data_IF_968218250635
#
_entry.id   IF_968218250635
#
_cell.length_a   1.000
_cell.length_b   1.000
_cell.length_c   1.000
_cell.angle_alpha   90.00
_cell.angle_beta   90.00
_cell.angle_gamma   90.00
#
_symmetry.space_group_name_H-M   'P 1'
#
loop_
_entity.id
_entity.type
_entity.pdbx_description
1 polymer ?
#
# COMPACT_ATOMS: atom_id res chain seq x y z
N UNK A 1 0.63 -27.60 10.79
CA UNK A 1 -0.69 -27.51 9.64
C UNK A 1 -0.63 -26.09 9.09
N UNK A 2 -0.60 -26.62 7.50
CA UNK A 2 -0.66 -24.96 7.19
C UNK A 2 -1.99 -23.98 7.57
N UNK A 3 -1.78 -22.55 7.51
CA UNK A 3 -2.77 -22.09 8.06
C UNK A 3 -3.97 -21.39 7.37
N UNK A 4 -3.37 -21.92 5.69
CA UNK A 4 -4.20 -21.78 5.00
C UNK A 4 -5.31 -22.71 5.01
N UNK A 5 -6.59 -22.69 4.41
CA UNK A 5 -7.53 -23.41 4.76
C UNK A 5 -7.72 -23.19 2.94
N UNK A 6 -7.78 -22.51 2.39
CA UNK A 6 -7.86 -21.95 0.75
C UNK A 6 -7.78 -20.52 0.08
N UNK A 7 -7.40 -21.17 -1.26
CA UNK A 7 -7.70 -20.07 -1.77
C UNK A 7 -8.71 -19.77 -2.67
N UNK A 8 -9.25 -18.54 -3.00
CA UNK A 8 -10.82 -18.44 -3.30
C UNK A 8 -10.62 -17.18 -4.63
N UNK A 9 -11.42 -17.61 -5.60
CA UNK A 9 -11.06 -16.27 -6.47
C UNK A 9 -12.25 -15.37 -6.62
N UNK A 10 -11.76 -13.92 -5.97
CA UNK A 10 -12.92 -13.17 -5.66
C UNK A 10 -14.06 -12.89 -6.80
N UNK A 11 -13.88 -13.61 -8.47
CA UNK A 11 -14.48 -13.21 -9.11
C UNK A 11 -15.66 -14.18 -9.70
N UNK A 12 -15.25 -15.66 -9.26
CA UNK A 12 -16.41 -16.86 -9.51
C UNK A 12 -16.45 -17.57 -8.28
N UNK A 13 -15.71 -17.34 -7.30
CA UNK A 13 -15.96 -17.54 -6.19
C UNK A 13 -15.10 -19.15 -6.33
N UNK A 14 -14.82 -19.81 -7.01
CA UNK A 14 -14.01 -21.21 -7.24
C UNK A 14 -12.83 -21.19 -5.81
N UNK A 15 -12.98 -22.50 -5.69
CA UNK A 15 -11.54 -22.76 -4.23
C UNK A 15 -10.53 -23.54 -4.83
N UNK A 16 -9.74 -23.54 -4.21
CA UNK A 16 -8.55 -24.27 -4.07
C UNK A 16 -7.68 -24.61 -3.20
N UNK A 17 -7.10 -25.70 -2.90
CA UNK A 17 -5.90 -25.85 -2.26
C UNK A 17 -4.42 -25.34 -2.18
N UNK A 18 -3.87 -24.78 -1.77
CA UNK A 18 -2.23 -24.11 -1.65
C UNK A 18 -1.52 -24.56 -2.51
N UNK A 19 -1.32 -26.28 -2.55
CA UNK A 19 -0.86 -26.88 -3.55
C UNK A 19 -1.18 -26.63 -4.68
N UNK A 20 -2.43 -26.78 -4.87
CA UNK A 20 -3.09 -26.62 -6.66
C UNK A 20 -2.52 -25.41 -7.90
N UNK A 21 -2.57 -24.15 -6.90
CA UNK A 21 -2.67 -22.87 -7.81
C UNK A 21 -1.45 -22.24 -6.80
N UNK A 22 -0.86 -21.01 -7.65
CA UNK A 22 0.30 -20.62 -7.13
C UNK A 22 -0.44 -18.88 -6.91
N UNK A 23 -1.12 -18.08 -8.37
CA UNK A 23 -1.27 -17.09 -8.94
C UNK A 23 -3.14 -16.99 -8.94
N UNK A 24 -3.38 -17.18 -10.03
CA UNK A 24 -5.05 -16.99 -9.89
C UNK A 24 -5.69 -18.13 -10.92
N UNK A 25 -6.75 -17.62 -10.54
CA UNK A 25 -7.95 -18.61 -11.27
C UNK A 25 -7.99 -19.09 -12.19
N UNK A 26 -7.80 -20.76 -12.68
CA UNK A 26 -7.57 -21.41 -13.79
C UNK A 26 -8.68 -20.66 -15.21
N UNK A 27 -10.15 -20.89 -14.45
CA UNK A 27 -11.35 -20.49 -15.46
C UNK A 27 -11.63 -18.79 -15.56
N UNK A 28 -10.86 -18.10 -14.52
CA UNK A 28 -10.79 -16.44 -15.01
C UNK A 28 -9.73 -15.87 -15.11
N UNK A 29 -8.63 -16.57 -15.34
CA UNK A 29 -7.08 -16.16 -16.12
C UNK A 29 -6.91 -14.82 -15.12
N UNK A 30 -6.25 -13.60 -15.47
CA UNK A 30 -5.61 -12.55 -14.69
C UNK A 30 -6.36 -11.97 -13.89
N UNK A 31 -7.65 -11.90 -14.42
CA UNK A 31 -8.72 -10.98 -13.47
C UNK A 31 -9.15 -12.61 -12.51
N UNK A 32 -8.78 -13.13 -12.39
CA UNK A 32 -9.25 -14.19 -11.13
C UNK A 32 -8.58 -14.14 -10.48
N UNK A 33 -8.31 -13.27 -9.67
CA UNK A 33 -7.40 -12.85 -8.17
C UNK A 33 -7.86 -13.53 -7.22
N UNK A 34 -6.76 -14.66 -6.21
CA UNK A 34 -7.16 -15.48 -5.44
C UNK A 34 -7.24 -14.46 -4.12
N UNK A 35 -8.00 -14.85 -3.14
CA UNK A 35 -8.12 -14.68 -1.37
C UNK A 35 -7.59 -15.67 -0.91
N UNK A 36 -6.82 -15.26 -0.07
CA UNK A 36 -6.15 -16.37 1.29
C UNK A 36 -7.32 -16.29 1.92
N UNK A 37 -7.72 -17.28 2.73
CA UNK A 37 -8.78 -17.74 3.58
C UNK A 37 -8.07 -19.13 4.59
N UNK A 38 -7.84 -18.39 5.95
CA UNK A 38 -7.19 -18.84 6.66
C UNK A 38 -8.22 -19.33 7.60
N UNK A 39 -7.32 -20.23 8.63
CA UNK A 39 -8.36 -20.44 10.03
C UNK A 39 -8.03 -19.82 11.48
N UNK A 40 -9.55 -19.06 11.04
CA UNK A 40 -9.58 -18.13 11.85
C UNK A 40 -10.22 -19.02 13.25
N UNK A 41 -10.56 -20.19 13.47
CA UNK A 41 -10.75 -20.37 15.00
C UNK A 41 -9.26 -20.94 14.77
N UNK A 42 -8.53 -21.44 14.88
CA UNK A 42 -7.55 -21.83 15.16
C UNK A 42 -6.31 -20.73 15.81
N UNK A 43 -6.37 -20.13 14.47
CA UNK A 43 -5.94 -18.47 15.12
C UNK A 43 -6.64 -17.56 16.05
N UNK A 44 -7.86 -17.47 16.39
CA UNK A 44 -8.31 -16.98 17.26
C UNK A 44 -7.87 -17.33 19.11
N UNK A 45 -7.42 -18.88 18.85
CA UNK A 45 -7.00 -19.57 19.53
C UNK A 45 -5.45 -18.80 20.38
N UNK A 46 -4.77 -18.46 19.54
CA UNK A 46 -2.99 -18.15 19.18
C UNK A 46 -2.98 -16.56 19.49
N UNK A 47 -3.90 -16.17 18.44
CA UNK A 47 -3.68 -14.20 18.41
C UNK A 47 -4.63 -13.65 19.40
N UNK A 48 -4.06 -14.09 20.59
CA UNK A 48 -5.50 -13.02 21.89
C UNK A 48 -4.70 -11.90 22.31
N UNK A 49 -5.06 -11.24 23.16
CA UNK A 49 -5.10 -9.93 23.51
C UNK A 49 -3.73 -10.11 24.36
N UNK A 50 -3.76 -11.41 24.75
CA UNK A 50 -2.68 -11.57 26.12
C UNK A 50 -1.34 -11.90 25.30
N UNK A 51 -1.67 -12.66 24.12
CA UNK A 51 -0.49 -13.17 23.18
C UNK A 51 0.03 -11.42 23.07
N UNK A 52 -0.72 -10.46 22.18
CA UNK A 52 0.05 -9.35 21.83
C UNK A 52 0.73 -8.41 23.13
N UNK A 53 -0.29 -8.26 24.19
CA UNK A 53 0.53 -7.76 25.13
C UNK A 53 2.07 -8.19 25.53
N UNK A 54 2.20 -9.78 25.09
CA UNK A 54 3.48 -10.04 25.90
C UNK A 54 4.21 -10.20 25.07
N UNK A 55 4.18 -10.21 23.60
CA UNK A 55 4.88 -10.18 22.73
C UNK A 55 5.38 -8.41 22.30
N UNK A 56 6.61 -8.89 22.37
CA UNK A 56 8.32 -8.17 21.97
C UNK A 56 8.76 -7.63 20.56
N UNK A 57 8.34 -8.15 19.85
CA UNK A 57 8.24 -7.86 18.58
C UNK A 57 7.47 -6.78 17.76
N UNK A 58 8.07 -5.41 17.94
CA UNK A 58 7.65 -4.50 17.29
C UNK A 58 7.45 -4.41 15.68
N UNK A 59 7.25 -4.99 15.11
CA UNK A 59 7.40 -5.47 13.65
C UNK A 59 5.72 -6.23 12.93
N UNK A 60 5.58 -6.33 11.56
CA UNK A 60 4.09 -7.01 11.34
C UNK A 60 4.09 -8.50 11.56
N UNK A 61 5.31 -9.17 11.82
CA UNK A 61 6.00 -10.40 12.27
C UNK A 61 5.19 -10.83 14.12
N UNK A 62 4.51 -9.72 14.43
CA UNK A 62 4.05 -10.19 15.84
C UNK A 62 2.30 -10.47 15.30
N UNK A 63 2.22 -10.31 14.23
CA UNK A 63 0.44 -10.90 14.09
C UNK A 63 1.17 -12.71 12.76
N UNK A 64 1.92 -13.03 13.15
CA UNK A 64 2.66 -14.03 12.44
C UNK A 64 1.25 -14.77 12.47
N UNK A 65 0.69 -15.37 13.50
CA UNK A 65 -0.32 -16.45 13.68
C UNK A 65 -1.66 -16.15 12.53
N UNK A 66 -1.81 -14.68 12.39
CA UNK A 66 -3.02 -14.19 11.15
C UNK A 66 -2.42 -14.17 9.67
N UNK A 67 -1.03 -14.66 9.64
CA UNK A 67 -0.19 -14.58 8.47
C UNK A 67 -0.07 -15.67 7.57
N UNK A 68 -0.30 -15.65 6.70
CA UNK A 68 -0.15 -17.13 5.70
C UNK A 68 1.34 -17.78 5.80
N UNK A 69 1.87 -17.83 6.70
CA UNK A 69 3.33 -18.54 6.51
C UNK A 69 3.97 -19.44 7.85
N UNK A 70 4.62 -20.28 7.94
CA UNK A 70 4.92 -20.20 8.98
C UNK A 70 6.23 -20.34 9.83
N UNK A 71 6.88 -19.23 9.08
CA UNK A 71 8.44 -18.91 9.40
C UNK A 71 8.61 -17.43 8.93
N UNK A 72 8.89 -16.68 9.08
CA UNK A 72 9.72 -15.19 8.71
C UNK A 72 10.35 -15.08 7.48
N UNK A 73 11.00 -16.07 7.07
CA UNK A 73 11.75 -16.75 5.83
C UNK A 73 13.36 -15.62 6.02
N UNK A 74 13.31 -15.46 7.21
CA UNK A 74 15.11 -15.08 7.39
C UNK A 74 15.56 -13.49 6.68
N UNK A 75 13.95 -12.54 6.66
CA UNK A 75 14.00 -11.00 6.60
C UNK A 75 14.46 -10.16 7.81
N UNK A 76 14.85 -10.74 8.47
CA UNK A 76 15.15 -10.15 9.96
C UNK A 76 17.08 -9.55 9.27
N UNK A 77 17.61 -8.77 9.73
CA UNK A 77 17.22 -7.79 10.66
C UNK A 77 15.77 -6.65 10.31
N UNK A 78 15.30 -6.64 9.09
CA UNK A 78 14.85 -5.39 8.82
C UNK A 78 13.28 -5.46 9.43
N UNK A 79 13.29 -4.13 10.14
CA UNK A 79 12.00 -3.75 10.86
C UNK A 79 10.66 -3.43 10.01
N UNK A 80 9.98 -4.28 9.60
CA UNK A 80 8.82 -3.70 8.87
C UNK A 80 7.57 -3.26 9.59
N UNK A 81 6.95 -2.56 8.91
CA UNK A 81 5.51 -2.48 10.08
C UNK A 81 6.04 -1.82 11.25
N UNK A 82 4.60 -2.27 12.04
CA UNK A 82 4.62 -1.16 13.11
C UNK A 82 4.91 0.16 13.21
N UNK A 83 4.41 1.10 11.76
CA UNK A 83 4.56 2.08 11.73
C UNK A 83 4.30 3.39 12.86
N UNK A 84 4.17 4.37 13.00
CA UNK A 84 4.22 5.20 13.74
C UNK A 84 2.74 5.73 13.04
N UNK A 85 1.86 5.83 14.43
CA UNK A 85 0.29 5.98 14.59
C UNK A 85 0.28 7.44 15.02
N UNK A 86 0.15 8.82 14.04
CA UNK A 86 0.11 10.14 14.98
C UNK A 86 -1.11 10.82 15.03
N UNK A 87 -1.55 11.32 16.42
CA UNK A 87 -2.84 11.84 16.97
C UNK A 87 -2.44 13.51 16.36
N UNK A 88 -2.60 13.96 15.41
CA UNK A 88 -2.55 14.86 14.55
C UNK A 88 -3.25 16.40 15.15
N UNK A 89 -3.57 16.88 16.12
CA UNK A 89 -4.19 18.12 16.55
C UNK A 89 -3.87 19.14 15.67
N UNK A 90 -2.61 19.25 14.80
CA UNK A 90 -2.47 20.57 14.26
C UNK A 90 -3.40 21.01 13.06
N UNK A 91 -4.04 19.81 12.02
CA UNK A 91 -4.90 19.83 11.13
C UNK A 91 -5.95 19.91 11.66
N UNK A 92 -6.32 20.32 12.45
CA UNK A 92 -8.09 20.05 13.17
C UNK A 92 -8.67 21.31 12.23
N UNK A 93 -7.89 22.09 12.01
CA UNK A 93 -8.70 23.31 10.78
C UNK A 93 -8.79 22.83 9.52
N UNK A 94 -7.87 21.93 9.14
CA UNK A 94 -7.68 21.72 7.90
C UNK A 94 -8.40 20.43 7.16
N UNK A 95 -8.50 19.61 8.14
CA UNK A 95 -9.92 18.78 8.33
C UNK A 95 -10.73 18.39 9.22
N UNK A 96 -11.40 19.72 10.03
CA UNK A 96 -12.66 20.21 10.37
C UNK A 96 -12.76 18.46 11.41
N UNK A 97 -11.90 17.53 11.89
CA UNK A 97 -11.73 16.67 12.82
C UNK A 97 -11.62 17.19 13.91
N UNK A 98 -11.96 16.82 15.43
CA UNK A 98 -11.31 16.81 17.09
C UNK A 98 -10.63 15.72 17.13
N UNK A 99 -10.73 14.46 16.26
CA UNK A 99 -9.75 12.70 16.00
C UNK A 99 -9.02 12.69 14.94
N UNK A 100 -8.45 13.18 14.41
CA UNK A 100 -7.58 12.69 13.55
C UNK A 100 -6.25 12.21 13.48
N UNK A 101 -6.13 11.01 13.28
CA UNK A 101 -4.65 10.24 13.26
C UNK A 101 -4.27 9.96 11.55
N UNK A 102 -3.13 9.94 11.44
CA UNK A 102 -1.80 9.72 10.59
C UNK A 102 -0.89 8.72 10.96
N UNK A 103 -1.33 7.35 9.69
CA UNK A 103 -0.75 5.76 9.80
C UNK A 103 0.52 6.57 8.84
N UNK A 104 2.29 6.29 9.43
CA UNK A 104 3.01 6.82 8.69
C UNK A 104 3.60 5.46 7.96
N UNK A 105 3.36 4.60 7.07
CA UNK A 105 3.95 3.73 6.47
C UNK A 105 5.33 4.26 5.61
N UNK A 106 5.63 5.47 5.36
CA UNK A 106 6.72 6.18 4.84
C UNK A 106 8.08 5.52 5.77
N UNK A 107 7.54 5.25 6.87
CA UNK A 107 8.79 5.13 8.11
C UNK A 107 9.47 3.28 7.35
N UNK A 108 8.80 2.87 6.80
CA UNK A 108 9.21 1.53 6.87
C UNK A 108 10.63 1.55 6.00
N UNK A 109 11.33 0.43 6.00
CA UNK A 109 13.11 0.29 5.63
C UNK A 109 13.12 0.80 4.32
N UNK A 110 12.34 0.39 3.37
CA UNK A 110 12.09 0.93 1.89
C UNK A 110 11.85 2.23 1.73
N UNK A 111 11.05 2.81 2.73
CA UNK A 111 9.71 4.20 2.67
C UNK A 111 8.95 3.99 2.11
N UNK A 112 8.43 2.90 2.04
CA UNK A 112 6.79 2.67 1.83
C UNK A 112 6.26 1.69 2.11
N UNK A 113 4.79 1.72 2.33
CA UNK A 113 3.73 0.49 2.05
C UNK A 113 3.83 -0.88 1.63
N UNK A 114 4.85 -1.14 0.66
CA UNK A 114 5.00 -1.78 0.00
C UNK A 114 5.62 -2.88 0.49
N UNK A 115 6.59 -2.44 1.67
CA UNK A 115 7.26 -3.40 2.19
C UNK A 115 6.46 -4.30 2.86
N UNK A 116 5.57 -4.07 3.66
CA UNK A 116 4.89 -5.05 4.11
C UNK A 116 4.04 -5.94 3.27
N UNK A 117 4.00 -6.20 1.82
CA UNK A 117 3.88 -7.13 1.07
C UNK A 117 4.84 -7.83 0.37
N UNK A 118 6.18 -6.97 0.39
CA UNK A 118 7.34 -7.69 0.05
C UNK A 118 7.97 -8.63 0.96
N UNK A 119 8.05 -8.44 2.33
CA UNK A 119 8.48 -9.16 3.82
C UNK A 119 7.78 -10.44 3.36
N UNK A 120 6.12 -10.40 3.28
CA UNK A 120 5.59 -11.60 3.31
C UNK A 120 5.43 -12.82 2.14
N UNK A 121 5.77 -11.66 0.53
CA UNK A 121 6.02 -12.50 -0.91
C UNK A 121 7.71 -13.12 -0.61
N UNK A 122 8.28 -12.51 0.04
CA UNK A 122 10.00 -12.68 0.29
C UNK A 122 9.77 -14.24 1.21
N UNK A 123 9.12 -13.72 2.19
CA UNK A 123 9.05 -15.37 3.16
C UNK A 123 8.35 -16.45 2.76
N UNK A 124 7.32 -15.61 1.69
CA UNK A 124 6.31 -17.10 0.68
C UNK A 124 7.28 -17.75 -0.08
N UNK A 125 7.97 -17.26 -0.81
CA UNK A 125 9.09 -17.20 -1.88
C UNK A 125 10.30 -18.27 -0.54
N UNK A 126 10.66 -17.83 -0.03
CA UNK A 126 11.94 -18.92 0.79
C UNK A 126 11.04 -20.17 1.14
N UNK A 127 9.71 -19.77 2.00
CA UNK A 127 8.65 -21.09 2.03
C UNK A 127 8.45 -22.58 0.89
N UNK A 128 8.36 -21.81 -0.30
CA UNK A 128 8.12 -22.24 -1.06
C UNK A 128 9.96 -22.82 -1.73
N UNK A 129 10.79 -22.99 -1.39
CA UNK A 129 12.39 -22.95 -1.90
C UNK A 129 12.34 -22.25 -3.04
N UNK A 130 11.61 -21.18 -3.69
CA UNK A 130 12.19 -20.33 -4.94
C UNK A 130 13.26 -19.42 -4.24
N UNK A 131 14.08 -19.44 -4.94
CA UNK A 131 15.42 -18.55 -5.10
C UNK A 131 15.62 -17.40 -5.66
N UNK A 132 14.24 -17.43 -6.97
CA UNK A 132 14.50 -16.20 -7.98
C UNK A 132 13.11 -15.65 -7.61
N UNK A 133 12.91 -14.60 -7.84
CA UNK A 133 11.75 -13.41 -7.61
C UNK A 133 12.26 -12.71 -8.91
N UNK A 134 10.95 -11.90 -9.36
CA UNK A 134 10.80 -11.06 -10.34
C UNK A 134 9.83 -10.02 -10.31
N UNK A 135 9.90 -8.85 -10.53
CA UNK A 135 9.04 -7.84 -10.65
C UNK A 135 8.97 -6.72 -12.15
N UNK A 136 8.03 -6.32 -12.18
CA UNK A 136 8.09 -5.22 -13.56
C UNK A 136 7.90 -3.65 -13.01
N UNK A 137 8.30 -3.10 -12.00
CA UNK A 137 8.07 -1.73 -11.37
C UNK A 137 9.30 -0.98 -11.44
N UNK A 138 9.07 0.30 -11.71
CA UNK A 138 10.41 1.33 -11.59
C UNK A 138 10.40 2.26 -9.77
N UNK A 139 9.24 1.52 -9.23
CA UNK A 139 8.80 2.32 -8.32
C UNK A 139 8.80 1.75 -6.64
N UNK A 140 8.60 2.07 -5.86
CA UNK A 140 7.86 1.37 -4.42
C UNK A 140 8.13 -0.16 -4.52
N UNK A 141 7.07 -1.02 -5.15
CA UNK A 141 7.19 -2.09 -5.34
C UNK A 141 8.58 -3.10 -5.77
N UNK A 142 9.32 -2.24 -6.87
CA UNK A 142 10.50 -3.30 -6.86
C UNK A 142 11.50 -2.75 -6.15
N UNK A 143 12.00 -1.48 -5.68
CA UNK A 143 12.53 -0.72 -4.52
C UNK A 143 12.22 -1.83 -3.12
N UNK A 144 10.92 -2.33 -2.75
CA UNK A 144 10.93 -2.62 -1.61
C UNK A 144 11.34 -4.43 -1.72
N UNK A 145 10.76 -5.27 -2.89
CA UNK A 145 11.24 -6.36 -3.38
C UNK A 145 12.55 -6.12 -3.41
N UNK A 146 13.18 -5.63 -3.97
CA UNK A 146 14.63 -5.46 -3.80
C UNK A 146 15.86 -5.57 -2.32
N UNK A 147 15.02 -4.82 -1.86
CA UNK A 147 15.60 -4.71 -0.01
C UNK A 147 15.54 -6.14 0.45
N UNK A 148 14.29 -6.29 0.69
CA UNK A 148 13.88 -7.43 1.12
C UNK A 148 14.69 -9.06 0.45
N UNK A 149 14.24 -8.88 -1.13
CA UNK A 149 15.41 -10.28 -1.09
C UNK A 149 16.41 -9.84 -1.34
N UNK A 150 17.27 -8.99 -0.85
CA UNK A 150 19.23 -9.07 -0.92
C UNK A 150 19.16 -9.50 0.67
N UNK A 151 18.41 -9.31 1.61
CA UNK A 151 18.41 -9.51 3.03
C UNK A 151 18.05 -11.15 3.01
N UNK A 152 17.29 -11.74 2.20
CA UNK A 152 17.14 -13.02 2.21
C UNK A 152 17.55 -14.05 1.46
N UNK A 153 18.54 -13.15 0.89
CA UNK A 153 19.74 -14.09 -0.19
C UNK A 153 18.73 -14.37 -1.34
N UNK A 154 17.52 -14.05 -1.98
CA UNK A 154 16.52 -14.30 -3.12
C UNK A 154 17.17 -13.32 -4.49
N UNK A 155 17.93 -13.56 -5.62
CA UNK A 155 18.01 -13.13 -6.60
C UNK A 155 16.75 -12.68 -6.82
N UNK A 156 16.92 -11.52 -7.07
CA UNK A 156 16.26 -10.61 -8.40
C UNK A 156 16.43 -10.37 -9.59
N UNK A 157 14.92 -10.21 -10.34
CA UNK A 157 14.80 -9.94 -11.84
C UNK A 157 14.27 -8.87 -11.78
N UNK A 158 14.62 -7.33 -12.03
CA UNK A 158 13.55 -6.06 -12.20
C UNK A 158 13.51 -6.22 -13.90
N UNK A 159 12.32 -5.70 -14.72
CA UNK A 159 12.33 -5.13 -15.62
C UNK A 159 11.55 -3.73 -15.77
N UNK A 160 12.00 -2.81 -16.31
CA UNK A 160 11.78 -1.69 -16.56
C UNK A 160 11.94 -0.59 -17.86
N UNK A 161 11.06 -0.03 -18.11
CA UNK A 161 11.48 0.59 -19.17
C UNK A 161 12.91 1.65 -19.12
N UNK A 162 13.50 1.77 -20.44
CA UNK A 162 14.39 2.22 -20.68
C UNK A 162 14.96 3.84 -20.42
N UNK A 163 13.28 4.16 -20.79
CA UNK A 163 12.96 5.86 -20.51
C UNK A 163 12.98 6.18 -18.24
N UNK A 164 13.07 4.70 -17.74
CA UNK A 164 13.14 4.70 -16.40
C UNK A 164 14.01 5.95 -15.98
N UNK A 165 13.52 6.38 -14.54
CA UNK A 165 14.40 7.56 -13.88
C UNK A 165 15.69 6.83 -13.19
N UNK A 166 17.36 7.45 -13.59
CA UNK A 166 18.03 7.20 -13.40
C UNK A 166 18.40 6.63 -11.58
N UNK A 167 17.79 7.78 -10.66
CA UNK A 167 17.24 7.59 -9.35
C UNK A 167 16.82 6.31 -8.87
N UNK A 168 15.57 6.12 -9.58
CA UNK A 168 14.77 4.90 -8.91
C UNK A 168 15.48 3.53 -9.81
N UNK A 169 15.96 3.93 -10.90
CA UNK A 169 17.27 2.46 -11.19
C UNK A 169 18.35 2.10 -10.21
N UNK A 170 18.99 3.21 -9.90
CA UNK A 170 20.37 3.15 -9.13
C UNK A 170 19.76 3.04 -7.54
N UNK A 171 18.21 2.81 -6.81
CA UNK A 171 17.59 2.18 -5.83
C UNK A 171 17.97 0.74 -6.18
N UNK A 172 17.72 0.07 -7.33
CA UNK A 172 17.46 -1.45 -7.63
C UNK A 172 18.68 -2.04 -7.47
N UNK A 173 19.75 -1.09 -8.14
CA UNK A 173 20.86 -1.97 -8.51
C UNK A 173 22.06 -1.91 -7.29
N UNK A 174 21.71 -0.90 -6.11
CA UNK A 174 22.53 -0.60 -5.13
C UNK A 174 21.83 -2.00 -4.10
N UNK A 175 20.89 -2.65 -3.98
CA UNK A 175 20.53 -3.83 -3.48
C UNK A 175 20.95 -4.95 -4.06
N UNK A 176 21.45 -5.02 -5.36
CA UNK A 176 22.23 -5.87 -5.85
C UNK A 176 21.12 -6.96 -7.35
N UNK A 177 19.91 -5.87 -7.38
CA UNK A 177 18.65 -6.60 -8.32
C UNK A 177 19.49 -6.28 -9.62
N UNK A 178 19.54 -7.60 -10.44
CA UNK A 178 19.44 -7.46 -12.07
C UNK A 178 18.52 -6.31 -12.70
N UNK A 179 18.69 -5.66 -13.24
CA UNK A 179 17.61 -5.00 -13.95
C UNK A 179 17.99 -4.64 -14.94
N UNK A 180 16.63 -5.05 -15.65
CA UNK A 180 16.56 -4.98 -17.34
C UNK A 180 16.03 -3.83 -17.88
N UNK A 181 16.42 -3.07 -18.55
CA UNK A 181 15.94 -1.49 -19.30
C UNK A 181 15.58 -2.30 -20.37
N UNK A 182 14.05 -1.95 -20.26
CA UNK A 182 13.26 -3.24 -21.50
C UNK A 182 13.40 -2.06 -22.89
N UNK A 183 13.66 -1.83 -24.02
CA UNK A 183 13.17 -1.11 -25.15
C UNK A 183 11.79 -1.20 -25.60
N UNK A 184 11.03 0.01 -25.13
CA UNK A 184 9.42 -0.44 -25.18
C UNK A 184 8.46 0.26 -23.68
N UNK A 185 7.25 0.13 -24.09
CA UNK A 185 6.52 0.77 -22.95
C UNK A 185 6.65 -0.05 -21.53
N UNK A 186 6.23 0.71 -20.50
CA UNK A 186 5.95 -0.05 -19.12
C UNK A 186 5.24 -1.37 -19.41
N UNK A 187 3.87 -1.42 -20.22
CA UNK A 187 2.85 -2.87 -20.62
C UNK A 187 4.13 -3.56 -21.04
N UNK A 188 4.74 -3.28 -21.72
CA UNK A 188 5.77 -4.29 -22.60
C UNK A 188 6.60 -4.98 -22.20
N UNK A 189 7.24 -4.03 -20.48
CA UNK A 189 8.31 -4.25 -19.63
C UNK A 189 7.82 -5.55 -18.82
N UNK A 190 6.20 -5.21 -18.47
CA UNK A 190 5.12 -5.85 -17.25
C UNK A 190 5.00 -7.31 -18.32
N UNK A 191 4.74 -7.49 -19.25
CA UNK A 191 4.27 -8.67 -20.29
C UNK A 191 5.87 -9.39 -20.61
N UNK A 192 7.16 -9.11 -20.36
CA UNK A 192 8.10 -9.55 -20.81
C UNK A 192 8.59 -10.19 -19.45
N UNK A 193 8.56 -9.73 -18.18
CA UNK A 193 8.25 -10.49 -16.79
C UNK A 193 7.40 -11.43 -16.77
N UNK A 194 6.31 -11.14 -17.26
CA UNK A 194 5.25 -12.52 -16.59
C UNK A 194 5.91 -13.87 -18.09
N UNK A 195 6.54 -13.51 -18.83
CA UNK A 195 6.61 -14.31 -19.66
C UNK A 195 7.78 -14.99 -18.86
N UNK A 196 9.19 -14.23 -18.52
CA UNK A 196 10.40 -14.62 -17.99
C UNK A 196 10.10 -15.72 -16.60
N UNK A 197 9.10 -15.29 -16.02
CA UNK A 197 8.89 -15.38 -14.54
C UNK A 197 8.08 -17.06 -14.81
N UNK A 198 7.23 -17.38 -16.12
CA UNK A 198 6.52 -18.63 -16.79
C UNK A 198 7.78 -19.30 -17.26
N UNK A 199 8.75 -18.91 -17.71
CA UNK A 199 9.73 -19.50 -18.60
C UNK A 199 11.01 -20.37 -17.50
N UNK A 200 11.30 -19.00 -16.89
CA UNK A 200 12.14 -19.70 -15.71
C UNK A 200 11.93 -20.29 -14.35
N UNK A 201 10.58 -20.49 -14.44
CA UNK A 201 9.93 -20.68 -12.64
C UNK A 201 10.27 -19.56 -12.05
N UNK A 202 10.12 -18.41 -12.52
CA UNK A 202 10.47 -17.27 -10.97
C UNK A 202 9.51 -16.77 -10.24
N UNK A 203 9.49 -16.61 -9.14
CA UNK A 203 8.33 -16.50 -8.57
C UNK A 203 7.96 -15.12 -8.52
N UNK A 204 7.15 -14.77 -8.92
CA UNK A 204 6.88 -13.32 -9.61
C UNK A 204 6.08 -12.64 -8.61
N UNK A 205 6.54 -11.21 -8.02
CA UNK A 205 6.09 -10.24 -7.15
C UNK A 205 4.99 -9.44 -7.54
N UNK A 206 4.10 -9.27 -8.67
CA UNK A 206 3.42 -8.51 -9.12
C UNK A 206 1.96 -8.93 -7.87
N UNK A 207 1.47 -8.11 -7.50
CA UNK A 207 0.03 -7.88 -7.17
C UNK A 207 -1.05 -8.19 -7.71
N UNK A 208 -0.88 -7.93 -8.48
CA UNK A 208 -1.85 -7.95 -9.86
C UNK A 208 -2.38 -9.72 -10.23
N UNK A 209 -1.70 -10.39 -9.51
CA UNK A 209 -1.33 -12.17 -9.58
C UNK A 209 -1.00 -12.72 -8.16
N UNK A 210 -0.46 -12.44 -7.33
CA UNK A 210 0.09 -13.36 -6.17
C UNK A 210 -0.73 -12.68 -4.87
N UNK A 211 -1.74 -13.46 -4.76
CA UNK A 211 -2.11 -13.57 -3.59
C UNK A 211 -1.78 -13.04 -1.91
N UNK A 212 -0.47 -13.80 -1.66
CA UNK A 212 0.12 -13.47 -0.46
C UNK A 212 0.32 -12.40 -0.51
N UNK A 213 0.82 -11.14 -1.39
CA UNK A 213 1.19 -10.07 -1.03
C UNK A 213 -0.02 -9.11 0.00
N UNK A 214 -1.11 -9.45 -0.37
CA UNK A 214 -2.35 -8.82 0.31
C UNK A 214 -2.41 -9.03 1.47
N UNK A 215 -1.88 -10.33 2.24
CA UNK A 215 -1.34 -10.50 2.88
C UNK A 215 -0.49 -9.76 4.50
N UNK A 216 0.04 -9.28 3.44
CA UNK A 216 1.45 -8.46 4.08
C UNK A 216 0.30 -6.82 4.81
N UNK A 217 -0.54 -5.90 3.68
CA UNK A 217 -1.17 -4.93 3.46
C UNK A 217 -1.51 -5.44 4.71
N UNK A 218 -2.58 -5.81 5.15
CA UNK A 218 -3.60 -6.11 6.08
C UNK A 218 -2.91 -6.18 6.89
N UNK A 219 -1.74 -6.15 7.37
CA UNK A 219 -1.12 -5.94 9.23
C UNK A 219 -1.25 -4.57 9.35
N UNK A 220 -1.22 -4.09 8.76
CA UNK A 220 -1.67 -2.00 8.66
C UNK A 220 -3.20 -1.96 9.45
N UNK A 221 -3.94 -2.84 9.41
CA UNK A 221 -5.25 -2.57 10.10
C UNK A 221 -5.01 -3.23 11.62
N UNK A 222 -4.61 -4.76 11.50
CA UNK A 222 -3.75 -5.01 13.35
C UNK A 222 -3.34 -4.10 13.86
N UNK A 223 -2.31 -3.16 13.40
CA UNK A 223 -1.94 -2.07 14.29
C UNK A 223 -2.32 -0.98 14.26
N UNK A 224 -3.13 -0.58 13.61
CA UNK A 224 -4.12 0.83 13.67
C UNK A 224 -5.12 0.28 14.46
N UNK A 225 -5.74 -0.93 14.99
CA UNK A 225 -6.43 -1.21 15.95
C UNK A 225 -5.77 -1.39 17.44
N UNK A 226 -4.53 -2.42 17.68
CA UNK A 226 -3.63 -2.08 18.48
C UNK A 226 -3.31 -0.86 18.76
N UNK A 227 -2.39 -0.05 18.18
CA UNK A 227 -2.40 1.20 18.19
C UNK A 227 -3.55 2.20 19.22
N UNK A 228 -4.61 1.69 18.77
CA UNK A 228 -5.82 2.47 19.33
C UNK A 228 -6.82 2.24 20.51
N UNK A 229 -5.78 1.26 21.01
CA UNK A 229 -6.57 -0.09 22.31
C UNK A 229 -7.24 -0.85 21.95
N UNK A 230 -7.39 -1.39 20.80
CA UNK A 230 -8.05 -2.33 20.16
C UNK A 230 -10.01 -1.33 20.03
N UNK A 231 -9.72 -0.17 19.52
CA UNK A 231 -10.80 0.58 19.27
C UNK A 231 -10.70 1.01 17.85
N UNK A 232 -11.50 0.13 16.74
CA UNK A 232 -11.16 0.56 15.72
C UNK A 232 -12.01 2.44 15.37
N UNK A 233 -11.04 2.50 14.47
CA UNK A 233 -11.50 4.28 13.92
C UNK A 233 -12.65 4.01 13.39
N UNK A 234 -13.29 4.82 13.17
CA UNK A 234 -14.54 4.72 12.57
C UNK A 234 -14.72 5.13 10.79
N UNK A 235 -13.44 5.75 10.80
CA UNK A 235 -13.34 5.96 9.57
C UNK A 235 -11.57 5.28 8.98
N UNK A 236 -11.72 5.03 8.06
CA UNK A 236 -10.46 4.30 7.41
C UNK A 236 -10.16 5.18 5.71
N UNK A 237 -9.48 6.19 5.69
CA UNK A 237 -8.87 6.52 4.42
C UNK A 237 -7.59 6.18 3.72
N UNK A 238 -8.48 5.70 2.27
CA UNK A 238 -6.95 4.69 1.65
C UNK A 238 -6.89 5.37 0.41
N UNK A 239 -5.33 5.96 -0.07
CA UNK A 239 -4.95 6.06 -1.41
C UNK A 239 -5.58 4.89 -2.13
N UNK A 240 -5.87 4.66 -3.56
CA UNK A 240 -6.50 3.54 -4.39
C UNK A 240 -5.74 3.86 -5.82
N UNK A 241 -5.09 2.93 -6.31
CA UNK A 241 -4.54 2.55 -7.47
C UNK A 241 -5.29 1.30 -7.64
N UNK A 242 -4.64 -0.10 -7.76
CA UNK A 242 -5.04 -1.08 -8.71
C UNK A 242 -5.86 -1.91 -7.58
N UNK A 243 -6.58 -1.15 -6.36
CA UNK A 243 -7.22 -1.62 -5.13
C UNK A 243 -6.58 -2.99 -4.02
N UNK A 244 -5.33 -3.18 -4.36
CA UNK A 244 -4.32 -4.29 -3.39
C UNK A 244 -4.24 -3.56 -1.92
N UNK A 245 -4.13 -1.96 -1.95
CA UNK A 245 -3.85 -1.62 -0.53
C UNK A 245 -5.47 -1.61 0.37
N UNK A 246 -6.43 -1.20 -0.57
CA UNK A 246 -7.80 -0.75 0.39
C UNK A 246 -8.11 -1.63 0.75
N UNK A 247 -8.36 -3.15 -0.45
CA UNK A 247 -8.34 -4.08 -0.13
C UNK A 247 -7.60 -5.15 1.33
N UNK A 248 -6.54 -4.79 1.53
CA UNK A 248 -5.62 -5.36 2.60
C UNK A 248 -6.03 -4.72 3.08
N UNK A 249 -6.33 -3.24 3.78
CA UNK A 249 -6.64 -2.86 4.54
C UNK A 249 -8.32 -2.85 5.47
N UNK A 250 -8.92 -3.41 4.55
CA UNK A 250 -10.42 -4.28 4.65
C UNK A 250 -10.32 -5.39 5.12
N UNK A 251 -9.67 -6.12 4.56
CA UNK A 251 -9.20 -7.48 5.19
C UNK A 251 -8.68 -7.25 6.38
N UNK A 252 -7.88 -6.83 6.76
CA UNK A 252 -6.99 -6.65 8.39
C UNK A 252 -8.16 -7.09 9.63
N UNK A 253 -9.19 -5.64 8.81
CA UNK A 253 -10.33 -4.85 9.93
C UNK A 253 -11.23 -6.10 9.90
N UNK A 254 -11.76 -6.97 8.73
CA UNK A 254 -12.12 -7.87 8.56
C UNK A 254 -11.79 -9.02 9.90
N UNK A 255 -10.71 -9.25 9.91
CA UNK A 255 -10.03 -10.11 10.57
C UNK A 255 -9.94 -10.26 11.87
N UNK A 256 -9.81 -8.63 12.22
CA UNK A 256 -9.70 -8.29 13.68
C UNK A 256 -11.22 -8.74 13.86
N UNK A 257 -12.00 -7.99 13.38
CA UNK A 257 -13.70 -8.37 14.23
C UNK A 257 -13.74 -10.40 13.96
N UNK A 258 -13.58 -10.80 12.86
CA UNK A 258 -13.52 -12.08 13.00
C UNK A 258 -13.01 -13.17 14.37
N UNK A 259 -11.92 -12.55 14.59
CA UNK A 259 -10.87 -13.01 15.66
C UNK A 259 -11.57 -11.96 17.10
N UNK A 260 -12.19 -11.52 17.01
CA UNK A 260 -12.62 -11.12 18.61
C UNK A 260 -11.65 -9.82 19.09
N UNK A 261 -10.45 -9.69 18.12
CA UNK A 261 -9.53 -8.03 18.56
C UNK A 261 -10.98 -7.26 18.86
N UNK A 262 -11.46 -6.90 17.73
CA UNK A 262 -12.31 -5.29 17.86
C UNK A 262 -13.79 -6.03 18.22
N UNK A 263 -14.86 -5.37 18.19
CA UNK A 263 -15.98 -5.79 18.15
C UNK A 263 -17.14 -4.97 16.76
N UNK A 264 -16.00 -4.21 15.95
CA UNK A 264 -16.43 -3.11 14.88
C UNK A 264 -15.41 -2.73 13.70
N UNK A 265 -15.33 -2.77 12.61
CA UNK A 265 -14.68 -2.07 12.18
C UNK A 265 -15.19 -0.75 11.31
N UNK A 266 -14.18 -0.45 10.74
CA UNK A 266 -14.40 0.99 10.46
C UNK A 266 -15.20 1.54 9.24
N UNK A 267 -15.98 2.72 8.79
CA UNK A 267 -15.86 2.44 7.23
C UNK A 267 -14.80 2.75 6.51
N UNK A 268 -14.25 2.15 5.30
CA UNK A 268 -13.65 2.43 4.37
C UNK A 268 -13.47 3.32 3.17
N UNK A 269 -13.00 4.37 3.46
CA UNK A 269 -12.69 5.32 2.05
C UNK A 269 -11.67 5.68 0.88
N UNK A 270 -12.16 5.12 -0.16
CA UNK A 270 -11.11 5.00 -1.24
C UNK A 270 -11.15 6.68 -1.85
N UNK A 271 -9.34 6.63 -1.59
CA UNK A 271 -9.50 8.35 -2.68
C UNK A 271 -8.74 7.95 -3.98
N UNK A 272 -9.19 8.14 -4.99
CA UNK A 272 -8.50 8.25 -6.28
C UNK A 272 -8.13 9.90 -6.55
N UNK A 273 -6.97 10.03 -7.47
CA UNK A 273 -6.85 11.24 -8.53
C UNK A 273 -8.24 11.48 -9.47
N UNK A 274 -8.70 12.53 -9.71
CA UNK A 274 -9.84 12.10 -10.47
C UNK A 274 -9.51 11.90 -12.58
N UNK A 275 -8.07 11.80 -12.49
CA UNK A 275 -7.54 11.56 -14.06
C UNK A 275 -7.24 10.05 -13.78
N UNK A 276 -7.86 9.43 -12.96
CA UNK A 276 -7.00 8.20 -12.60
C UNK A 276 -7.95 7.27 -11.74
N UNK A 277 -9.21 7.45 -12.19
CA UNK A 277 -10.85 6.99 -11.35
C UNK A 277 -11.15 6.03 -11.41
N UNK A 278 -10.55 4.51 -11.98
CA UNK A 278 -11.34 3.65 -12.66
C UNK A 278 -12.29 2.61 -11.41
N UNK A 279 -12.09 3.20 -10.44
CA UNK A 279 -12.69 2.10 -9.34
C UNK A 279 -13.76 3.17 -8.90
N UNK A 280 -13.26 4.16 -8.44
CA UNK A 280 -14.61 5.52 -8.62
C UNK A 280 -16.03 5.42 -9.46
N UNK A 281 -15.10 5.31 -10.56
CA UNK A 281 -16.53 5.46 -11.91
C UNK A 281 -17.10 3.65 -11.94
N UNK A 282 -16.23 2.56 -11.64
CA UNK A 282 -16.97 1.80 -11.61
C UNK A 282 -18.62 1.24 -9.76
N UNK A 283 -17.70 2.18 -8.64
CA UNK A 283 -18.72 2.34 -7.53
C UNK A 283 -19.35 3.33 -7.74
N UNK A 284 -20.06 3.91 -8.60
CA UNK A 284 -20.93 5.16 -8.80
C UNK A 284 -21.47 4.73 -9.92
N UNK A 285 -21.34 3.29 -11.03
CA UNK A 285 -22.04 3.28 -11.50
C UNK A 285 -22.78 1.51 -11.21
N UNK A 286 -22.60 1.36 -9.76
CA UNK A 286 -22.79 -0.07 -9.00
C UNK A 286 -21.87 -0.80 -10.04
N UNK A 287 -21.11 -1.27 -10.63
CA UNK A 287 -20.57 -2.20 -11.66
C UNK A 287 -19.64 -2.88 -11.07
N UNK A 288 -18.70 -4.09 -11.21
CA UNK A 288 -17.91 -4.52 -10.96
C UNK A 288 -16.84 -4.77 -12.28
N UNK A 289 -17.56 -3.76 -13.15
CA UNK A 289 -16.62 -3.42 -15.07
C UNK A 289 -15.88 -2.13 -15.34
N UNK A 290 -14.83 -2.79 -15.37
CA UNK A 290 -13.97 -1.37 -15.26
C UNK A 290 -13.28 -1.41 -16.85
N UNK A 291 -13.90 0.12 -17.00
CA UNK A 291 -13.40 0.99 -18.33
C UNK A 291 -12.04 1.40 -18.08
N UNK A 292 -11.38 0.67 -18.85
CA UNK A 292 -9.85 1.26 -19.46
C UNK A 292 -9.88 3.29 -19.99
N UNK A 293 -8.99 3.66 -19.35
CA UNK A 293 -8.78 5.09 -19.37
C UNK A 293 -7.34 5.21 -19.22
N UNK A 294 -6.91 6.31 -20.26
CA UNK A 294 -5.05 6.54 -20.11
C UNK A 294 -5.06 7.35 -18.80
N UNK A 295 -4.59 6.62 -17.76
CA UNK A 295 -4.38 7.66 -16.73
C UNK A 295 -3.34 8.82 -16.77
N UNK A 296 -3.97 9.56 -16.17
CA UNK A 296 -2.90 11.71 -16.08
C UNK A 296 -3.13 11.69 -14.66
N UNK A 297 -2.00 11.61 -13.87
CA UNK A 297 -1.87 12.07 -12.48
C UNK A 297 -0.24 12.01 -12.34
N UNK A 298 0.05 13.13 -11.78
CA UNK A 298 1.13 12.97 -11.12
C UNK A 298 1.44 11.86 -9.52
N UNK A 299 0.60 11.52 -9.89
CA UNK A 299 0.57 10.49 -8.26
C UNK A 299 0.71 9.06 -8.71
N UNK A 300 2.04 8.83 -9.51
CA UNK A 300 2.36 7.68 -9.84
C UNK A 300 2.15 6.30 -9.61
N UNK A 301 2.31 5.80 -8.62
CA UNK A 301 2.03 5.09 -7.59
C UNK A 301 0.93 4.48 -7.58
N UNK A 302 -0.50 5.51 -7.99
CA UNK A 302 -2.03 5.28 -8.15
C UNK A 302 -2.27 5.54 -9.36
N UNK A 303 -1.43 5.59 -10.12
CA UNK A 303 -1.63 5.89 -11.90
C UNK A 303 -2.48 4.42 -12.25
N UNK A 304 -3.19 4.55 -12.37
CA UNK A 304 -4.03 2.91 -12.96
C UNK A 304 -4.64 3.17 -14.13
N UNK A 305 -5.34 2.54 -15.23
CA UNK A 305 -6.20 2.73 -16.44
C UNK A 305 -6.99 1.22 -16.31
N UNK A 306 -7.00 0.14 -15.83
CA UNK A 306 -7.58 -1.07 -15.29
C UNK A 306 -6.93 -1.70 -13.79
N UNK A 307 -7.78 -1.85 -12.68
CA UNK A 307 -7.42 -1.80 -11.56
C UNK A 307 -7.48 -3.33 -11.14
N UNK A 308 -6.35 -4.20 -11.09
CA UNK A 308 -5.99 -5.13 -11.17
C UNK A 308 -6.58 -6.12 -10.28
N UNK A 309 -7.21 -5.53 -8.64
CA UNK A 309 -7.36 -5.51 -7.46
C UNK A 309 -8.70 -4.88 -7.40
N UNK A 310 -9.63 -4.11 -8.68
CA UNK A 310 -10.53 -3.83 -8.43
C UNK A 310 -12.25 -4.12 -7.61
N UNK A 311 -11.92 -5.33 -7.92
CA UNK A 311 -13.27 -6.33 -7.09
C UNK A 311 -13.05 -6.08 -5.76
N UNK A 312 -11.40 -6.08 -4.83
CA UNK A 312 -11.43 -6.14 -3.55
C UNK A 312 -11.54 -5.14 -3.18
N UNK A 313 -11.12 -3.97 -3.57
CA UNK A 313 -11.60 -2.60 -3.47
C UNK A 313 -13.23 -2.25 -3.98
N UNK A 314 -13.89 -2.73 -4.82
CA UNK A 314 -15.75 -2.34 -4.61
C UNK A 314 -16.28 -3.02 -2.92
N UNK A 315 -15.56 -4.61 -2.85
CA UNK A 315 -16.27 -5.22 -2.14
C UNK A 315 -15.19 -4.43 -0.43
N UNK A 316 -14.44 -3.94 -0.20
CA UNK A 316 -14.11 -2.94 0.90
C UNK A 316 -15.08 -2.06 0.83
N UNK A 317 -15.49 -0.86 -0.25
CA UNK A 317 -16.01 -0.05 -0.02
C UNK A 317 -17.59 -0.64 0.13
N UNK A 318 -18.28 -1.38 -0.17
CA UNK A 318 -19.81 -1.83 -0.16
C UNK A 318 -19.84 -2.70 1.22
N UNK A 319 -18.73 -3.57 1.63
CA UNK A 319 -19.24 -4.32 2.96
C UNK A 319 -18.63 -3.78 4.23
N UNK A 320 -17.93 -2.43 4.06
CA UNK A 320 -17.90 -1.08 4.77
C UNK A 320 -19.23 0.22 5.14
N UNK A 321 -19.73 -0.33 4.10
CA UNK A 321 -20.63 1.00 4.00
C UNK A 321 -19.90 1.81 4.01
N UNK A 322 -18.92 1.89 2.85
CA UNK A 322 -18.09 3.09 2.64
C UNK A 322 -18.45 3.68 1.37
N UNK A 323 -17.65 4.66 0.66
CA UNK A 323 -17.55 5.25 -0.30
C UNK A 323 -16.46 5.92 -1.29
N UNK A 324 -16.04 6.55 -2.22
CA UNK A 324 -14.92 7.14 -3.11
C UNK A 324 -14.75 8.46 -2.96
N UNK A 325 -13.82 8.93 -3.21
CA UNK A 325 -13.84 10.33 -3.23
C UNK A 325 -12.63 10.74 -4.32
N UNK A 326 -12.69 11.72 -5.10
CA UNK A 326 -11.48 12.13 -6.23
C UNK A 326 -11.04 13.22 -5.46
N UNK A 327 -9.62 13.24 -6.27
CA UNK A 327 -9.11 14.75 -5.78
C UNK A 327 -8.32 15.16 -6.66
N UNK A 328 -7.99 16.12 -7.26
CA UNK A 328 -7.25 16.53 -8.55
C UNK A 328 -5.71 16.73 -7.70
N UNK A 329 -5.04 16.72 -8.94
CA UNK A 329 -3.31 17.19 -8.63
C UNK A 329 -2.75 17.89 -8.21
N UNK A 330 -3.49 19.02 -8.18
CA UNK A 330 -3.53 20.39 -7.16
C UNK A 330 -3.79 20.14 -5.81
N UNK A 331 -4.78 19.74 -5.49
CA UNK A 331 -5.76 19.19 -4.65
C UNK A 331 -4.39 18.07 -3.56
N UNK A 332 -4.16 17.20 -4.68
CA UNK A 332 -2.96 16.17 -3.60
C UNK A 332 -1.34 17.26 -3.78
N UNK A 333 -0.86 18.22 -3.75
CA UNK A 333 0.01 19.22 -4.28
C UNK A 333 0.24 20.19 -2.63
N UNK A 334 -1.15 20.24 -2.77
CA UNK A 334 -1.67 21.33 -1.93
C UNK A 334 -1.43 20.70 0.02
N UNK A 335 -2.11 19.19 -0.01
CA UNK A 335 -1.86 18.30 0.81
C UNK A 335 -0.70 17.98 1.02
N UNK A 336 0.04 17.65 0.26
CA UNK A 336 1.67 17.43 0.31
C UNK A 336 2.81 18.80 0.98
N UNK A 337 2.08 19.62 0.95
CA UNK A 337 2.38 20.91 1.59
C UNK A 337 2.06 21.10 2.79
N UNK A 338 0.52 20.88 2.91
CA UNK A 338 0.10 21.39 4.06
C UNK A 338 0.05 20.03 5.17
N UNK A 339 0.23 18.84 4.54
CA UNK A 339 0.73 17.68 5.35
C UNK A 339 2.21 17.73 5.81
N UNK A 340 3.48 18.00 5.55
CA UNK A 340 4.34 18.22 5.52
C UNK A 340 4.67 19.59 6.50
N UNK A 341 4.27 20.78 6.21
CA UNK A 341 4.63 21.89 7.03
C UNK A 341 3.71 22.02 8.74
N UNK A 342 2.45 21.03 8.53
CA UNK A 342 1.71 21.45 9.83
C UNK A 342 2.31 19.88 10.76
N UNK A 343 2.89 18.55 10.03
CA UNK A 343 3.20 17.56 11.10
C UNK A 343 4.64 17.22 10.79
N UNK A 344 5.51 17.86 10.04
CA UNK A 344 6.91 17.33 9.70
C UNK A 344 6.89 15.74 8.94
N UNK A 345 5.71 15.26 8.28
CA UNK A 345 5.58 13.95 7.48
C UNK A 345 5.05 14.73 6.32
N UNK A 346 6.31 13.89 5.98
CA UNK A 346 6.54 14.26 4.05
C UNK A 346 6.77 13.20 2.98
N UNK A 347 5.01 12.60 3.20
CA UNK A 347 4.99 11.83 1.49
C UNK A 347 5.05 12.37 -0.04
N UNK A 348 4.67 11.21 -0.34
CA UNK A 348 4.96 11.38 -1.81
C UNK A 348 3.40 11.56 -2.12
N UNK A 349 2.78 11.98 -2.93
CA UNK A 349 1.39 12.31 -3.95
C UNK A 349 0.71 11.34 -3.74
N UNK A 350 0.74 10.20 -4.31
CA UNK A 350 0.55 9.03 -4.07
C UNK A 350 -0.06 8.69 -2.62
N UNK A 351 1.19 8.69 -1.63
CA UNK A 351 1.11 8.62 -0.41
C UNK A 351 0.57 9.81 0.56
N UNK A 352 0.16 10.87 0.15
CA UNK A 352 -0.92 12.00 0.53
C UNK A 352 -1.86 12.17 0.17
N UNK A 353 -2.43 11.42 -0.90
CA UNK A 353 -3.41 11.33 -1.61
C UNK A 353 -5.03 11.03 -0.39
N UNK A 354 -4.81 10.03 0.30
CA UNK A 354 -5.73 9.65 1.44
C UNK A 354 -6.01 10.67 2.02
N UNK A 355 -4.93 11.78 2.40
CA UNK A 355 -5.01 13.39 3.18
C UNK A 355 -6.02 14.34 2.66
N UNK A 356 -5.71 14.11 0.96
CA UNK A 356 -6.07 15.43 0.14
C UNK A 356 -7.53 15.19 0.12
N UNK A 357 -7.82 13.76 0.09
CA UNK A 357 -9.03 12.71 0.30
C UNK A 357 -9.93 13.43 1.25
N UNK A 358 -9.40 13.50 2.50
CA UNK A 358 -10.04 14.16 3.98
C UNK A 358 -10.45 15.80 3.72
N UNK A 359 -9.54 16.74 3.17
CA UNK A 359 -9.84 17.87 3.27
C UNK A 359 -11.10 17.99 1.93
N UNK A 360 -11.19 17.19 1.25
CA UNK A 360 -12.07 17.63 0.27
C UNK A 360 -13.44 17.15 0.93
N UNK A 361 -13.38 15.83 1.77
CA UNK A 361 -14.64 14.93 2.50
C UNK A 361 -14.94 16.69 3.11
N UNK A 362 -14.41 16.94 3.92
CA UNK A 362 -14.64 18.37 4.69
C UNK A 362 -15.36 19.60 4.03
N UNK A 363 -14.86 19.74 2.94
CA UNK A 363 -15.23 20.43 1.67
C UNK A 363 -16.88 20.00 1.33
N UNK A 364 -17.01 18.78 1.04
CA UNK A 364 -18.20 18.42 0.90
C UNK A 364 -19.10 18.06 1.59
N UNK A 365 -18.96 18.21 2.82
CA UNK A 365 -19.80 18.19 4.40
C UNK A 365 -19.95 16.66 4.67
N UNK A 366 -19.19 15.99 4.11
CA UNK A 366 -19.33 14.23 4.44
C UNK A 366 -18.75 14.19 5.42
N UNK A 367 -18.00 14.93 6.72
CA UNK A 367 -17.58 14.85 8.26
C UNK A 367 -18.54 15.32 8.75
N UNK A 368 -18.64 14.79 10.20
CA UNK A 368 -19.25 15.15 11.12
C UNK A 368 -18.92 15.97 12.30
N UNK A 369 -17.24 16.04 11.94
CA UNK A 369 -16.29 16.67 12.79
C UNK A 369 -15.78 15.79 13.90
N UNK A 370 -16.76 14.72 14.69
CA UNK A 370 -16.57 13.71 15.76
C UNK A 370 -15.85 12.70 15.27
N UNK A 371 -16.00 12.00 14.40
CA UNK A 371 -15.61 10.82 14.23
C UNK A 371 -13.84 10.86 14.28
N UNK A 372 -13.71 9.51 15.01
CA UNK A 372 -12.06 9.25 15.05
C UNK A 372 -11.64 8.53 13.62
N UNK A 373 -10.98 9.41 12.57
CA UNK A 373 -10.69 9.43 11.35
C UNK A 373 -8.95 8.66 11.15
N UNK A 374 -8.20 7.65 10.50
CA UNK A 374 -7.37 7.25 10.11
C UNK A 374 -6.92 7.79 9.00
N UNK A 375 -5.57 8.64 8.69
CA UNK A 375 -5.67 8.62 7.09
C UNK A 375 -4.23 7.90 7.06
N UNK A 376 -3.89 6.96 5.90
CA UNK A 376 -2.76 6.22 5.57
C UNK A 376 -1.52 6.69 4.55
N UNK A 377 -0.64 7.47 4.85
CA UNK A 377 0.62 8.13 4.16
C UNK A 377 1.43 6.62 3.79
N UNK A 378 1.25 6.70 2.34
CA UNK A 378 1.79 4.97 1.96
C UNK A 378 3.06 5.12 1.58
N UNK A 379 3.98 6.08 1.37
CA UNK A 379 5.28 6.37 0.95
C UNK A 379 6.02 7.34 1.22
N UNK A 380 7.42 7.71 0.63
CA UNK A 380 8.14 8.40 1.60
C UNK A 380 8.24 9.75 0.14
N UNK A 381 8.08 11.07 0.29
CA UNK A 381 8.11 12.01 -0.19
C UNK A 381 9.44 11.94 -1.44
N UNK A 382 10.93 11.97 -0.48
CA UNK A 382 12.26 11.84 -1.02
C UNK A 382 11.78 10.85 -2.56
N UNK A 383 10.83 9.60 -2.20
CA UNK A 383 10.79 8.82 -3.82
C UNK A 383 10.44 10.07 -4.96
N UNK A 384 9.25 10.71 -4.94
CA UNK A 384 9.49 11.50 -6.09
C UNK A 384 9.25 13.33 -5.30
N UNK A 385 10.87 13.54 -6.03
CA UNK A 385 11.26 14.91 -5.67
C UNK A 385 10.97 15.90 -6.66
N UNK A 386 10.30 15.40 -7.65
CA UNK A 386 9.94 16.30 -8.86
C UNK A 386 8.61 16.95 -8.36
N UNK A 387 7.96 16.08 -7.74
CA UNK A 387 6.33 16.73 -7.51
C UNK A 387 6.95 17.45 -6.10
N UNK A 388 7.72 17.16 -5.18
CA UNK A 388 7.92 18.11 -4.25
C UNK A 388 8.32 18.89 -4.21
N UNK A 389 9.49 19.41 -5.81
CA UNK A 389 9.64 21.08 -6.25
C UNK A 389 8.90 21.42 -6.58
N UNK A 390 7.10 21.09 -7.08
CA UNK A 390 6.44 21.84 -7.34
C UNK A 390 5.14 22.23 -6.38
N UNK A 391 5.51 21.42 -5.38
CA UNK A 391 4.54 21.61 -4.39
C UNK A 391 5.01 22.48 -3.24
N UNK A 392 6.37 22.66 -2.94
CA UNK A 392 7.33 23.68 -1.81
C UNK A 392 7.81 24.81 -2.89
N UNK A 393 7.94 25.08 -4.25
CA UNK A 393 8.48 26.23 -4.77
C UNK A 393 10.05 26.68 -4.95
N UNK A 394 10.72 27.35 -5.04
CA UNK A 394 11.51 27.67 -5.04
C UNK A 394 12.69 28.10 -3.97
N UNK A 395 13.98 27.71 -3.69
CA UNK A 395 14.71 28.26 -2.83
C UNK A 395 15.05 30.05 -3.21
N UNK A 396 15.41 30.75 -2.36
CA UNK A 396 15.79 31.98 -2.31
C UNK A 396 17.25 31.94 -2.68
N UNK A 397 17.55 33.03 -3.26
CA UNK A 397 19.66 32.66 -3.80
C UNK A 397 19.82 33.99 -3.30
N UNK A 398 20.89 34.26 -2.42
CA UNK A 398 21.23 35.40 -1.41
C UNK A 398 22.98 34.87 -1.84
N UNK A 399 23.77 35.96 -2.01
CA UNK A 399 25.03 36.32 -1.91
C UNK A 399 25.50 36.58 -0.45
N UNK A 400 26.71 35.32 -0.47
CA UNK A 400 27.22 35.61 0.67
C UNK A 400 27.59 36.68 1.59
N UNK A 401 26.84 37.57 1.87
CA UNK A 401 26.51 38.67 2.50
C UNK A 401 24.84 39.16 2.81
N UNK A 402 25.32 39.61 4.49
CA UNK A 402 24.55 40.08 5.09
C UNK A 402 23.21 41.05 4.77
N UNK A 403 23.74 42.12 3.82
CA UNK A 403 22.67 43.13 3.59
C UNK A 403 21.72 42.69 2.54
N UNK A 404 22.44 41.47 1.71
CA UNK A 404 21.70 40.66 0.37
C UNK A 404 20.75 40.13 0.83
N UNK A 405 21.00 39.10 2.76
CA UNK A 405 20.04 38.35 2.79
C UNK A 405 19.20 39.21 3.79
N UNK A 406 19.39 40.64 4.22
CA UNK A 406 18.40 41.22 4.69
C UNK A 406 17.14 42.04 3.88
N UNK A 407 17.52 42.35 2.85
CA UNK A 407 16.46 42.29 1.40
C UNK A 407 15.42 41.23 1.37
N UNK A 408 16.13 40.21 1.30
CA UNK A 408 15.52 38.80 1.04
C UNK A 408 13.96 38.57 2.32
N UNK A 409 14.51 39.01 3.79
CA UNK A 409 14.18 38.35 5.38
C UNK A 409 12.76 39.51 5.45
N UNK A 410 13.04 40.68 4.59
CA UNK A 410 12.68 41.74 5.34
C UNK A 410 12.12 42.19 6.66
N UNK A 411 13.78 42.21 7.17
CA UNK A 411 13.61 43.18 8.72
C UNK A 411 14.42 44.42 8.52
#
# INVERSE_FOLDING_TARGET
MSKVLKLKCVKCGREYNEAEILYTCRDCGIDGILDVELDYDSIRKELTHEYLKNNKDYSLWRYLPAIPLEKTGGIQPLQVGWTPLYNIKSLSKETGLSSFFLKDDSRNPTASLKDRASAVGVAKAVELGRNVMCAASTGNAASSLSGFAAVAGIKTYIFVPETAPEAKVTQLLIYGSNVFLVKGTYDEAVELCFKAAEEFGWYNRSCAINPYLVEGKKTISYEICEQLDWKAPDIAVVAVGDGCTIGGVWKGFKECCKLGLIDKFPKIVGVQAENSNPVTRAFNKNTYEFEYRVPDTLADSISVGIPRNGIKALNALHESGGYMVDVSDEEILAAMKILAQKTGVFGEPAGVTSFAGIMKMKELGLLKGDEKVVSIVSGSGLKDIKSAVKAAGKANHVEPDLNDLKRIVHI
#
